data_IF_877882497420
#
_entry.id   IF_877882497420
#
_cell.length_a   1.000
_cell.length_b   1.000
_cell.length_c   1.000
_cell.angle_alpha   90.00
_cell.angle_beta   90.00
_cell.angle_gamma   90.00
#
_symmetry.space_group_name_H-M   'P 1'
#
loop_
_entity.id
_entity.type
_entity.pdbx_description
1 polymer ?
#
# COMPACT_ATOMS: atom_id res chain seq x y z
N UNK A 1 -7.62 -8.81 -14.04
CA UNK A 1 -8.61 -9.03 -12.62
C UNK A 1 -8.06 -8.45 -11.50
N UNK A 2 -9.21 -8.10 -10.58
CA UNK A 2 -9.11 -7.39 -10.13
C UNK A 2 -8.44 -7.95 -8.22
N UNK A 3 -7.91 -7.36 -7.80
CA UNK A 3 -7.50 -7.67 -7.04
C UNK A 3 -7.24 -6.52 -5.03
N UNK A 4 -7.11 -7.11 -4.34
CA UNK A 4 -6.96 -6.03 -2.59
C UNK A 4 -5.73 -6.31 -2.33
N UNK A 5 -4.94 -5.16 -2.07
CA UNK A 5 -3.67 -5.47 -1.25
C UNK A 5 -3.61 -5.00 0.03
N UNK A 6 -3.54 -5.31 1.33
CA UNK A 6 -2.99 -4.71 2.88
C UNK A 6 -2.02 -4.43 2.55
N UNK A 7 -0.92 -3.41 2.85
CA UNK A 7 -0.04 -2.98 3.28
C UNK A 7 0.11 -2.45 4.49
N UNK A 8 1.65 -2.37 4.72
CA UNK A 8 2.11 -1.90 5.76
C UNK A 8 3.63 -1.76 5.62
N UNK A 9 4.29 -0.72 5.80
CA UNK A 9 5.38 -0.21 5.60
C UNK A 9 5.94 0.22 7.11
N UNK A 10 6.43 -0.50 7.92
CA UNK A 10 7.19 -0.52 8.80
C UNK A 10 9.01 -0.24 8.95
N UNK A 11 9.42 1.13 9.42
CA UNK A 11 10.67 1.58 9.30
C UNK A 11 10.96 1.16 10.80
N UNK A 12 12.92 1.13 10.56
CA UNK A 12 13.22 0.20 11.35
C UNK A 12 14.55 1.34 11.45
N UNK A 13 14.30 2.67 11.62
CA UNK A 13 15.47 3.57 11.97
C UNK A 13 14.49 4.64 12.03
N UNK A 14 15.14 5.80 12.84
CA UNK A 14 15.12 7.43 13.02
C UNK A 14 14.86 7.90 12.13
N UNK A 15 14.38 8.89 12.14
CA UNK A 15 14.23 9.95 10.82
C UNK A 15 13.55 9.10 9.65
N UNK A 16 12.09 8.66 10.28
CA UNK A 16 11.50 7.71 8.84
C UNK A 16 9.97 8.91 8.40
N UNK A 17 9.53 9.51 9.05
CA UNK A 17 8.36 10.18 8.78
C UNK A 17 8.03 10.74 7.55
N UNK A 18 9.34 11.26 6.93
CA UNK A 18 8.61 12.40 5.77
C UNK A 18 8.73 11.49 4.61
N UNK A 19 9.56 10.18 4.72
CA UNK A 19 8.94 8.81 3.72
C UNK A 19 7.97 8.64 3.70
N UNK A 20 7.64 8.18 4.92
CA UNK A 20 5.90 7.21 5.41
C UNK A 20 5.34 8.33 4.55
N UNK A 21 5.21 9.64 5.11
CA UNK A 21 4.34 10.46 4.49
C UNK A 21 4.13 10.29 2.88
N UNK A 22 5.01 10.45 2.23
CA UNK A 22 5.55 10.79 0.67
C UNK A 22 5.20 9.32 0.05
N UNK A 23 5.52 8.00 0.78
CA UNK A 23 4.67 7.11 0.27
C UNK A 23 3.14 6.99 0.55
N UNK A 24 2.77 7.48 1.40
CA UNK A 24 1.26 7.67 1.58
C UNK A 24 0.57 8.64 0.60
N UNK A 25 1.36 9.48 0.55
CA UNK A 25 0.62 10.74 -0.26
C UNK A 25 0.86 10.03 -1.83
N UNK A 26 1.57 8.95 -2.72
CA UNK A 26 1.28 9.19 -3.49
C UNK A 26 0.60 8.06 -3.82
N UNK A 27 -0.18 6.47 -2.85
CA UNK A 27 -0.69 5.87 -3.20
C UNK A 27 -2.12 6.39 -2.96
N UNK A 28 -2.35 7.67 -2.43
CA UNK A 28 -3.83 8.73 -1.96
C UNK A 28 -4.30 9.45 -3.50
N UNK A 29 -2.53 9.85 -4.02
CA UNK A 29 -2.67 10.42 -5.38
C UNK A 29 -3.11 9.54 -6.92
N UNK A 30 -2.62 8.43 -6.98
CA UNK A 30 -3.07 7.67 -7.67
C UNK A 30 -4.39 7.07 -7.99
N UNK A 31 -4.48 6.42 -9.06
CA UNK A 31 -5.97 6.06 -9.48
C UNK A 31 -6.93 5.15 -8.46
N UNK A 32 -5.94 4.65 -8.33
CA UNK A 32 -6.60 3.16 -7.21
C UNK A 32 -7.80 3.73 -5.86
N UNK A 33 -8.32 2.83 -5.07
CA UNK A 33 -9.04 2.53 -4.27
C UNK A 33 -8.25 2.48 -3.27
N UNK A 34 -7.92 3.86 -2.27
CA UNK A 34 -7.37 3.28 -0.86
C UNK A 34 -7.82 3.70 -0.29
N UNK A 35 -8.10 2.82 1.11
CA UNK A 35 -8.24 2.67 2.17
C UNK A 35 -7.59 2.31 3.33
N UNK A 36 -7.02 3.83 3.98
CA UNK A 36 -6.41 3.84 5.48
C UNK A 36 -6.99 3.45 6.87
N UNK A 37 -6.44 2.95 7.63
CA UNK A 37 -6.93 2.77 9.01
C UNK A 37 -5.46 3.07 9.67
N UNK A 38 -5.66 2.88 11.22
CA UNK A 38 -4.51 2.65 12.21
C UNK A 38 -3.61 1.57 11.86
N UNK A 39 -3.72 0.37 10.95
CA UNK A 39 -3.20 -0.33 11.42
C UNK A 39 -2.58 -1.10 9.79
N UNK A 40 -2.94 -0.40 8.90
CA UNK A 40 -2.46 -0.94 7.66
C UNK A 40 -3.05 0.26 6.27
N UNK A 41 -2.76 -0.17 5.59
CA UNK A 41 -3.37 0.50 4.04
C UNK A 41 -3.73 -0.67 3.32
N UNK A 42 -5.05 -0.05 2.55
CA UNK A 42 -5.58 -1.25 1.50
C UNK A 42 -5.61 -0.68 0.16
N UNK A 43 -5.13 -1.45 -0.88
CA UNK A 43 -5.54 -0.99 -2.26
C UNK A 43 -5.97 -1.88 -3.12
N UNK A 44 -7.08 -1.41 -3.90
CA UNK A 44 -7.64 -1.68 -4.76
C UNK A 44 -7.63 -1.77 -6.27
N UNK A 45 -7.93 -2.60 -6.78
CA UNK A 45 -7.65 -1.72 -8.61
C UNK A 45 -7.62 -3.04 -9.16
N UNK A 46 -7.33 -3.04 -10.96
CA UNK A 46 -6.57 -3.79 -11.49
C UNK A 46 -5.21 -4.74 -11.60
N UNK A 47 -5.28 -5.64 -11.07
CA UNK A 47 -3.75 -6.38 -11.00
C UNK A 47 -2.30 -5.88 -11.75
N UNK A 48 -3.15 -5.68 -13.00
CA UNK A 48 -1.83 -5.66 -13.97
C UNK A 48 -1.35 -3.96 -14.06
N UNK A 49 -2.31 -3.23 -13.58
CA UNK A 49 -2.14 -1.62 -13.12
C UNK A 49 -1.31 -1.63 -11.50
N UNK A 50 -1.72 -2.07 -10.89
CA UNK A 50 -1.91 -1.84 -9.20
C UNK A 50 -0.58 -2.54 -9.29
N UNK A 51 0.28 -3.46 -9.51
CA UNK A 51 1.52 -4.08 -9.03
C UNK A 51 2.22 -3.35 -10.07
N UNK A 52 2.41 -2.83 -11.26
CA UNK A 52 3.59 -2.17 -11.35
C UNK A 52 3.98 -0.52 -10.50
N UNK A 53 2.66 0.17 -9.88
CA UNK A 53 2.57 0.92 -9.08
C UNK A 53 3.21 0.91 -8.23
N UNK A 54 2.60 -0.41 -7.33
CA UNK A 54 3.24 -0.41 -6.06
C UNK A 54 4.63 -1.38 -6.05
N UNK A 55 4.93 -1.97 -7.15
CA UNK A 55 6.43 -2.32 -7.36
C UNK A 55 7.59 -0.51 -7.53
N UNK A 56 6.91 -0.31 -8.41
CA UNK A 56 7.58 1.30 -8.07
C UNK A 56 7.83 2.25 -6.89
N UNK A 57 6.92 2.50 -6.07
CA UNK A 57 6.92 2.82 -4.81
C UNK A 57 7.14 2.22 -3.86
N UNK A 58 7.29 0.71 -3.37
CA UNK A 58 7.88 0.48 -2.60
C UNK A 58 9.44 0.30 -2.95
N UNK A 59 9.68 0.14 -4.25
CA UNK A 59 11.67 0.34 -4.55
C UNK A 59 11.96 2.07 -4.10
N UNK A 60 10.71 2.95 -4.27
CA UNK A 60 11.32 4.51 -3.95
C UNK A 60 11.70 4.31 -2.76
N UNK A 61 10.65 3.54 -1.54
CA UNK A 61 10.56 3.44 -0.35
C UNK A 61 11.76 2.80 0.23
N UNK A 62 12.30 1.69 -0.46
CA UNK A 62 13.38 1.07 -0.12
C UNK A 62 14.77 1.92 -0.13
N UNK A 63 14.65 2.89 -1.74
CA UNK A 63 15.17 3.80 -1.94
C UNK A 63 16.08 4.87 -1.07
N UNK A 64 14.74 5.14 -0.23
CA UNK A 64 14.67 6.31 0.53
C UNK A 64 15.33 6.00 2.27
N UNK A 65 14.82 4.76 2.60
CA UNK A 65 15.19 4.58 3.51
C UNK A 65 16.05 3.05 3.79
N UNK A 66 16.83 2.84 4.86
CA UNK A 66 18.18 1.80 4.51
C UNK A 66 17.97 1.10 5.57
N UNK A 67 16.15 0.97 6.23
CA UNK A 67 16.20 0.14 7.20
C UNK A 67 14.83 0.47 7.21
N UNK A 68 13.84 -0.71 6.53
CA UNK A 68 12.60 -0.66 6.30
C UNK A 68 11.82 -2.04 5.75
N UNK A 69 11.14 -2.28 6.61
CA UNK A 69 9.94 -3.72 6.16
C UNK A 69 8.73 -3.74 5.49
N UNK A 70 8.57 -4.08 4.55
CA UNK A 70 7.29 -3.86 3.93
C UNK A 70 6.34 -5.70 3.97
N UNK A 71 5.13 -5.49 5.33
CA UNK A 71 4.16 -6.64 4.88
C UNK A 71 3.14 -6.13 4.07
N UNK A 72 2.71 -7.52 3.41
CA UNK A 72 2.05 -7.32 2.22
C UNK A 72 1.13 -8.48 2.13
N UNK A 73 -0.47 -8.33 1.85
CA UNK A 73 -1.09 -9.35 2.15
C UNK A 73 -2.30 -9.13 0.75
N UNK A 74 -1.91 -10.24 -0.22
CA UNK A 74 -3.01 -10.33 -1.24
C UNK A 74 -4.41 -10.53 -1.17
N UNK A 75 -5.38 -10.60 -1.67
CA UNK A 75 -6.51 -11.30 -1.93
C UNK A 75 -6.84 -11.22 -3.78
N UNK A 76 -7.07 -12.31 -4.44
CA UNK A 76 -7.44 -12.33 -5.68
C UNK A 76 -8.97 -12.19 -5.78
N UNK A 77 -9.57 -10.68 -5.66
CA UNK A 77 -10.58 -10.26 -5.62
C UNK A 77 -10.76 -8.54 -5.35
N UNK A 78 -11.54 -8.17 -5.66
CA UNK A 78 -11.76 -6.36 -5.56
C UNK A 78 -12.68 -6.69 -4.13
N UNK A 79 -12.24 -6.11 -2.79
CA UNK A 79 -13.08 -6.61 -1.44
C UNK A 79 -13.23 -5.09 -0.81
N UNK A 80 -13.15 -3.96 -1.73
CA UNK A 80 -13.41 -2.68 -1.27
C UNK A 80 -14.87 -2.21 -0.39
N UNK A 81 -15.46 -3.25 -1.08
CA UNK A 81 -17.37 -2.46 -1.05
C UNK A 81 -17.58 -3.53 0.17
N UNK A 82 -16.45 -4.81 0.50
CA UNK A 82 -17.10 -5.58 1.31
C UNK A 82 -18.05 -4.93 2.81
N UNK A 83 -19.02 -6.25 3.21
CA UNK A 83 -20.32 -5.12 4.63
C UNK A 83 -20.40 -6.82 4.59
N UNK A 84 -20.55 -7.27 5.72
CA UNK A 84 -21.07 -8.64 6.47
C UNK A 84 -22.53 -8.27 6.53
N UNK A 85 -22.83 -9.90 6.54
CA UNK A 85 -24.26 -10.31 6.42
C UNK A 85 -25.01 -10.74 7.38
N UNK A 86 -24.04 -11.17 8.64
CA UNK A 86 -25.10 -11.00 9.36
C UNK A 86 -24.63 -10.19 11.06
#
# INVERSE_FOLDING_TARGET
MQISIELTLTPLQNDFEKHIIRFIKELRASEFTILENPLSTQVYGEYDKVMPFLTSEIKKAFGDMEHVLVYMKMVKSNRSDYEPDF
#
